data_IF_401529690501
#
_entry.id   IF_401529690501
#
_cell.length_a   1.000
_cell.length_b   1.000
_cell.length_c   1.000
_cell.angle_alpha   90.00
_cell.angle_beta   90.00
_cell.angle_gamma   90.00
#
_symmetry.space_group_name_H-M   'P 1'
#
loop_
_entity.id
_entity.type
_entity.pdbx_description
1 polymer ?
#
# COMPACT_ATOMS: atom_id res chain seq x y z
N UNK A 1 27.37 9.02 -13.90
CA UNK A 1 28.14 7.95 -13.09
C UNK A 1 26.92 7.60 -12.15
N UNK A 2 26.67 9.03 -11.19
CA UNK A 2 25.60 9.07 -10.06
C UNK A 2 24.42 8.20 -10.19
N UNK A 3 24.21 8.36 -11.33
CA UNK A 3 22.81 7.52 -11.94
C UNK A 3 23.43 5.88 -12.06
N UNK A 4 24.46 5.37 -12.03
CA UNK A 4 24.49 3.87 -11.97
C UNK A 4 24.79 3.50 -10.55
N UNK A 5 24.91 4.47 -9.65
CA UNK A 5 25.09 4.05 -8.17
C UNK A 5 23.43 4.09 -7.17
N UNK A 6 22.83 4.61 -8.05
CA UNK A 6 21.42 4.44 -7.64
C UNK A 6 20.27 3.48 -8.73
N UNK A 7 21.19 2.52 -9.64
CA UNK A 7 20.95 1.23 -10.55
C UNK A 7 21.48 0.30 -10.07
N UNK A 8 22.19 0.41 -8.83
CA UNK A 8 22.72 -1.30 -8.13
C UNK A 8 24.27 -1.99 -8.52
N UNK A 9 24.94 -0.94 -8.98
CA UNK A 9 26.24 -1.15 -9.81
C UNK A 9 27.59 -1.19 -8.45
N UNK A 10 28.24 -2.12 -7.97
CA UNK A 10 29.15 -2.10 -6.32
C UNK A 10 30.56 -1.71 -6.64
N UNK A 11 30.89 -0.52 -7.27
CA UNK A 11 32.53 -0.19 -7.35
C UNK A 11 32.33 1.73 -7.02
N UNK A 12 32.36 2.16 -5.85
CA UNK A 12 33.24 3.28 -5.57
C UNK A 12 34.28 4.00 -5.91
N UNK A 13 34.49 4.73 -6.65
CA UNK A 13 35.55 5.24 -6.56
C UNK A 13 35.81 6.87 -5.93
N UNK A 14 36.93 6.94 -5.05
CA UNK A 14 37.26 8.04 -4.63
C UNK A 14 36.94 9.20 -5.38
N UNK A 15 36.80 9.58 -6.33
CA UNK A 15 36.17 11.04 -6.95
C UNK A 15 34.84 10.84 -6.78
N UNK A 16 34.10 9.71 -6.99
CA UNK A 16 32.66 9.72 -6.74
C UNK A 16 31.89 10.41 -4.81
N UNK A 17 33.17 9.48 -4.51
CA UNK A 17 33.02 10.19 -2.76
C UNK A 17 33.56 11.65 -2.53
N UNK A 18 34.06 12.24 -3.34
CA UNK A 18 34.58 13.81 -3.01
C UNK A 18 33.42 14.72 -4.35
N UNK A 19 33.07 13.94 -5.01
CA UNK A 19 32.14 14.64 -5.59
C UNK A 19 30.40 14.88 -4.66
N UNK A 20 30.16 13.62 -3.72
CA UNK A 20 28.83 12.55 -3.18
C UNK A 20 29.71 13.97 -1.83
N UNK A 21 30.55 14.40 -1.64
CA UNK A 21 31.02 14.87 -0.08
C UNK A 21 30.63 16.76 -0.60
N UNK A 22 31.44 16.90 -1.90
CA UNK A 22 30.98 18.68 -2.32
C UNK A 22 29.36 19.03 -2.74
N UNK A 23 28.24 17.60 -2.79
CA UNK A 23 27.09 17.89 -3.23
C UNK A 23 26.54 18.33 -1.81
N UNK A 24 26.91 17.34 -0.86
CA UNK A 24 26.39 17.28 0.52
C UNK A 24 26.92 18.79 1.51
N UNK A 25 27.96 19.38 0.90
CA UNK A 25 28.71 20.61 1.83
C UNK A 25 27.58 22.19 1.08
N UNK A 26 27.38 21.82 -0.52
CA UNK A 26 26.25 22.32 -1.25
C UNK A 26 24.85 22.57 -0.61
N UNK A 27 24.60 21.47 -0.14
CA UNK A 27 22.98 21.30 0.50
C UNK A 27 23.01 21.75 2.15
N UNK A 28 24.38 21.65 2.63
CA UNK A 28 24.12 21.83 3.71
C UNK A 28 24.42 23.64 4.15
N UNK A 29 24.92 24.14 3.16
CA UNK A 29 25.24 25.70 2.87
C UNK A 29 23.79 25.78 2.04
N UNK A 30 22.76 25.49 1.37
CA UNK A 30 21.48 26.07 1.23
C UNK A 30 20.67 25.87 2.23
N UNK A 31 20.78 25.05 3.04
CA UNK A 31 19.82 25.03 4.39
C UNK A 31 20.17 25.49 5.63
N UNK A 32 21.66 26.21 5.47
CA UNK A 32 22.13 27.54 6.08
C UNK A 32 22.61 26.75 7.66
N UNK A 33 23.38 25.22 7.78
CA UNK A 33 23.00 24.41 9.00
C UNK A 33 24.29 23.73 8.57
N UNK A 34 25.73 25.63 7.86
CA UNK A 34 27.00 25.15 8.58
C UNK A 34 27.38 24.94 10.28
N UNK A 35 26.64 25.79 11.14
CA UNK A 35 27.11 26.11 12.29
C UNK A 35 26.26 25.23 12.98
N UNK A 36 25.30 24.08 12.62
CA UNK A 36 24.66 23.75 13.36
C UNK A 36 24.76 22.01 13.98
N UNK A 37 24.99 21.54 14.43
CA UNK A 37 25.43 20.47 14.84
C UNK A 37 24.58 19.25 14.40
N UNK A 38 24.42 18.26 13.67
CA UNK A 38 23.76 17.63 12.90
C UNK A 38 23.73 16.58 13.19
N UNK A 39 23.04 15.81 14.19
CA UNK A 39 23.33 14.11 14.44
C UNK A 39 22.28 13.70 13.29
N UNK A 40 23.20 12.47 12.79
CA UNK A 40 22.35 11.95 11.89
C UNK A 40 22.25 10.25 12.55
N UNK A 41 21.38 10.31 13.18
CA UNK A 41 20.10 8.69 13.87
C UNK A 41 20.30 7.74 13.27
N UNK A 42 20.78 6.86 13.30
CA UNK A 42 20.40 4.81 13.04
C UNK A 42 21.60 4.38 12.21
N UNK A 43 21.68 3.45 12.18
CA UNK A 43 22.70 2.48 11.47
C UNK A 43 23.03 2.64 10.04
N UNK A 44 22.23 3.95 9.30
CA UNK A 44 22.79 4.32 8.06
C UNK A 44 23.63 5.74 8.55
N UNK A 45 23.34 6.00 9.88
CA UNK A 45 24.25 6.95 10.04
C UNK A 45 25.60 6.78 10.07
N UNK A 46 25.66 5.61 11.11
CA UNK A 46 27.06 5.06 11.70
C UNK A 46 27.85 4.69 10.52
N UNK A 47 27.45 4.25 9.02
CA UNK A 47 28.17 4.44 7.90
C UNK A 47 28.37 5.16 6.92
N UNK A 48 28.04 6.76 6.93
CA UNK A 48 28.19 7.68 6.72
C UNK A 48 28.81 8.01 7.92
N UNK A 49 28.77 8.14 9.19
CA UNK A 49 30.00 8.78 9.38
C UNK A 49 31.46 8.31 9.94
N UNK A 50 31.37 7.16 9.89
CA UNK A 50 32.74 6.65 9.52
C UNK A 50 33.23 6.92 8.07
N UNK A 51 32.44 6.56 6.62
CA UNK A 51 32.80 7.56 5.55
C UNK A 51 33.46 8.23 5.39
N UNK A 52 32.65 9.67 6.29
CA UNK A 52 32.95 10.75 6.63
C UNK A 52 34.62 11.02 7.03
N UNK A 53 34.52 10.31 8.17
CA UNK A 53 35.43 10.49 8.78
C UNK A 53 36.90 9.94 7.86
N UNK A 54 36.64 8.73 7.58
CA UNK A 54 38.11 7.97 6.41
C UNK A 54 37.81 8.90 5.68
N UNK A 55 36.95 10.04 4.32
CA UNK A 55 37.61 10.69 3.37
C UNK A 55 38.30 12.30 3.75
N UNK A 56 39.40 12.18 2.75
CA UNK A 56 39.90 13.71 2.81
C UNK A 56 39.59 14.40 1.87
N UNK A 57 39.58 15.48 2.71
CA UNK A 57 38.85 17.23 1.73
C UNK A 57 38.69 17.15 0.50
N UNK A 58 37.59 17.08 0.01
CA UNK A 58 37.74 17.25 -1.29
C UNK A 58 38.60 17.91 -1.83
N UNK A 59 39.22 17.84 -3.09
CA UNK A 59 40.20 18.47 -3.70
C UNK A 59 39.10 19.86 -4.94
N UNK A 60 37.70 19.23 -4.94
CA UNK A 60 37.05 20.24 -5.76
C UNK A 60 36.32 21.50 -5.12
N UNK A 61 36.85 22.79 -5.24
CA UNK A 61 35.78 23.57 -4.99
C UNK A 61 35.22 23.86 -6.18
N UNK A 62 33.99 23.89 -5.26
CA UNK A 62 32.89 24.08 -6.55
C UNK A 62 32.44 25.72 -5.77
N UNK A 63 32.22 26.96 -6.67
CA UNK A 63 32.19 28.37 -6.40
C UNK A 63 30.29 28.21 -6.25
N UNK A 64 30.11 29.03 -5.04
CA UNK A 64 28.59 28.82 -4.19
C UNK A 64 28.15 30.17 -4.44
N UNK A 65 28.85 31.08 -5.37
CA UNK A 65 27.59 32.50 -6.14
C UNK A 65 26.83 32.64 -6.39
N UNK A 66 26.18 31.12 -6.56
CA UNK A 66 24.90 30.97 -7.10
C UNK A 66 23.91 30.37 -5.78
N UNK A 67 24.22 30.57 -4.65
CA UNK A 67 22.77 29.71 -3.92
C UNK A 67 22.76 30.38 -3.47
N UNK A 68 21.69 30.49 -4.18
CA UNK A 68 20.08 30.95 -2.97
C UNK A 68 19.42 30.38 -1.55
N UNK A 69 19.64 30.72 -0.56
CA UNK A 69 19.46 30.00 1.14
C UNK A 69 17.92 30.25 1.48
N UNK A 70 17.89 29.17 1.60
CA UNK A 70 16.00 29.52 2.10
C UNK A 70 15.77 29.69 3.44
N UNK A 71 16.03 30.93 3.61
CA UNK A 71 16.40 31.43 5.05
C UNK A 71 14.75 32.52 5.18
N UNK A 72 14.63 32.84 4.00
CA UNK A 72 13.07 33.60 3.75
C UNK A 72 11.65 32.57 3.52
N UNK A 73 12.22 31.19 3.93
CA UNK A 73 10.88 30.38 3.32
C UNK A 73 10.84 29.86 4.92
N UNK A 74 12.33 29.76 5.42
CA UNK A 74 12.00 29.20 6.83
C UNK A 74 11.58 29.75 7.95
N UNK A 75 11.81 31.17 7.65
CA UNK A 75 11.30 32.05 8.22
C UNK A 75 9.87 32.22 8.39
N UNK A 76 9.21 32.54 7.09
CA UNK A 76 7.80 32.48 6.92
C UNK A 76 6.61 30.91 7.69
N UNK A 77 7.99 29.83 7.20
CA UNK A 77 7.50 28.37 8.24
C UNK A 77 7.32 28.99 9.65
N UNK A 78 8.05 29.10 10.62
CA UNK A 78 8.52 30.07 11.37
C UNK A 78 7.04 31.12 12.06
N UNK A 79 6.92 31.56 11.42
CA UNK A 79 5.75 32.38 11.30
C UNK A 79 4.36 31.93 10.95
N UNK A 80 4.17 31.06 10.40
CA UNK A 80 3.39 30.36 10.48
C UNK A 80 3.06 29.67 11.57
N UNK A 81 3.80 28.95 12.31
CA UNK A 81 3.84 28.09 13.12
C UNK A 81 3.47 29.18 14.68
N UNK A 82 4.09 30.38 14.61
CA UNK A 82 3.25 30.80 16.05
C UNK A 82 2.29 31.53 15.81
N UNK A 83 1.74 31.56 14.52
CA UNK A 83 0.16 31.88 14.28
C UNK A 83 -0.86 31.00 14.40
N UNK A 84 -0.56 29.52 14.03
CA UNK A 84 -1.64 28.28 14.35
C UNK A 84 -1.09 28.60 16.27
N UNK A 85 -0.24 28.63 17.01
CA UNK A 85 -0.43 28.61 18.44
C UNK A 85 -1.08 29.05 18.80
N UNK A 86 -0.82 30.64 18.49
CA UNK A 86 -1.74 32.04 18.94
C UNK A 86 -3.84 31.75 18.59
N UNK A 87 -4.00 30.65 17.65
CA UNK A 87 -5.50 30.11 17.19
C UNK A 87 -5.50 29.16 18.07
N UNK A 88 -4.41 28.58 18.46
CA UNK A 88 -5.16 27.43 19.36
C UNK A 88 -4.84 27.43 20.62
N UNK A 89 -5.01 28.54 21.24
CA UNK A 89 -4.55 29.48 22.35
C UNK A 89 -6.08 29.96 22.25
N UNK A 90 -6.11 30.83 21.39
CA UNK A 90 -7.71 31.12 21.47
C UNK A 90 -8.52 30.65 21.64
N UNK A 91 -8.90 29.45 20.59
CA UNK A 91 -9.45 28.08 20.41
C UNK A 91 -9.54 27.40 21.62
N UNK A 92 -8.94 27.20 22.32
CA UNK A 92 -8.60 26.34 23.47
C UNK A 92 -9.66 27.68 24.62
N UNK A 93 -9.60 28.83 24.63
CA UNK A 93 -9.89 29.85 25.82
C UNK A 93 -11.15 30.03 25.60
N UNK A 94 -11.83 30.05 24.10
CA UNK A 94 -13.05 29.79 23.83
C UNK A 94 -13.68 28.94 24.64
N UNK A 95 -13.32 27.43 23.97
CA UNK A 95 -13.84 26.28 24.58
C UNK A 95 -13.91 26.13 26.04
N UNK A 96 -12.88 26.97 27.02
CA UNK A 96 -12.78 26.71 28.03
C UNK A 96 -14.18 27.41 28.37
N UNK A 97 -14.40 28.73 28.02
CA UNK A 97 -15.35 29.75 28.27
C UNK A 97 -16.77 28.98 27.91
N UNK A 98 -16.99 28.12 27.09
CA UNK A 98 -18.26 27.50 26.81
C UNK A 98 -18.24 25.86 27.54
N UNK A 99 -17.58 25.63 27.59
CA UNK A 99 -17.30 24.43 28.81
C UNK A 99 -17.63 25.10 30.50
N UNK A 100 -17.06 26.17 30.32
CA UNK A 100 -17.49 27.00 31.74
C UNK A 100 -19.05 27.20 31.98
N UNK A 101 -19.68 27.48 30.67
CA UNK A 101 -21.11 27.79 30.54
C UNK A 101 -21.88 27.06 30.56
N UNK A 102 -22.04 25.35 30.51
CA UNK A 102 -22.49 24.47 30.02
C UNK A 102 -23.18 23.94 31.36
N UNK A 103 -22.53 24.51 32.67
CA UNK A 103 -23.34 23.91 33.85
C UNK A 103 -24.36 24.99 34.30
N UNK A 104 -24.08 26.21 33.73
CA UNK A 104 -24.72 27.18 34.04
C UNK A 104 -26.57 26.95 32.94
N UNK A 105 -27.84 26.87 33.71
CA UNK A 105 -29.07 26.51 33.04
C UNK A 105 -29.58 27.83 31.82
N UNK A 106 -29.87 27.90 30.83
CA UNK A 106 -29.41 28.63 29.65
C UNK A 106 -30.61 29.46 30.43
N UNK A 107 -30.25 30.47 31.25
CA UNK A 107 -30.95 31.71 31.64
C UNK A 107 -30.10 33.20 31.21
N UNK A 108 -28.82 32.73 30.67
CA UNK A 108 -27.86 33.80 30.11
C UNK A 108 -28.17 34.42 28.40
N UNK A 109 -29.42 33.74 28.02
CA UNK A 109 -30.02 34.37 26.71
C UNK A 109 -31.55 34.17 27.03
N UNK A 110 -32.11 34.18 28.43
CA UNK A 110 -33.27 34.80 28.93
C UNK A 110 -33.62 35.82 28.50
N UNK A 111 -35.30 36.03 28.14
CA UNK A 111 -35.95 37.41 27.84
C UNK A 111 -35.90 38.21 29.59
N UNK A 112 -35.86 37.77 30.12
CA UNK A 112 -35.86 38.75 31.46
C UNK A 112 -34.44 38.86 32.03
N UNK A 113 -33.07 38.51 31.52
CA UNK A 113 -31.46 38.97 31.58
C UNK A 113 -31.39 39.72 30.40
N UNK A 114 -32.23 40.04 29.21
CA UNK A 114 -31.77 40.75 27.97
C UNK A 114 -32.10 42.21 28.32
N UNK A 115 -32.38 42.53 29.45
CA UNK A 115 -32.11 44.07 29.69
C UNK A 115 -30.61 44.28 30.50
N UNK A 116 -30.14 43.22 30.58
CA UNK A 116 -28.73 43.43 31.34
C UNK A 116 -27.69 43.81 29.88
N UNK A 117 -28.05 43.02 28.65
CA UNK A 117 -27.25 43.00 27.52
C UNK A 117 -27.52 44.34 27.03
N UNK A 118 -28.84 44.31 27.17
CA UNK A 118 -29.84 45.66 26.10
C UNK A 118 -28.93 46.88 26.67
N UNK A 119 -28.86 47.27 28.15
CA UNK A 119 -27.97 48.01 28.92
C UNK A 119 -26.79 48.57 28.21
N UNK A 120 -26.14 47.45 27.89
CA UNK A 120 -24.79 47.53 27.06
C UNK A 120 -24.92 48.36 25.57
N UNK A 121 -25.86 48.10 25.10
CA UNK A 121 -26.80 48.74 23.72
C UNK A 121 -27.47 49.92 23.36
N UNK A 122 -28.19 49.74 24.90
CA UNK A 122 -29.32 50.94 24.97
C UNK A 122 -29.23 52.52 25.20
N UNK A 123 -27.62 52.47 25.69
CA UNK A 123 -27.53 53.27 25.51
C UNK A 123 -27.24 54.63 23.98
N UNK A 124 -28.21 53.95 23.24
CA UNK A 124 -28.23 54.50 22.30
C UNK A 124 -29.65 55.68 22.14
N UNK A 125 -30.12 55.56 22.78
CA UNK A 125 -31.67 56.46 23.07
C UNK A 125 -32.39 56.78 24.46
N UNK A 126 -31.45 57.59 25.33
CA UNK A 126 -31.99 57.56 26.52
C UNK A 126 -31.31 59.20 26.77
N UNK A 127 -32.20 60.18 26.61
CA UNK A 127 -31.62 61.83 26.26
C UNK A 127 -30.58 62.07 25.20
N UNK A 128 -30.84 62.75 23.65
CA UNK A 128 -29.90 63.12 23.26
C UNK A 128 -29.69 64.82 23.67
N UNK A 129 -28.13 64.51 23.81
CA UNK A 129 -27.61 65.73 24.10
C UNK A 129 -27.60 66.78 23.16
N UNK A 130 -27.57 68.23 23.10
CA UNK A 130 -27.87 69.28 22.26
C UNK A 130 -26.90 69.14 20.58
N UNK A 131 -25.79 68.44 20.85
CA UNK A 131 -25.11 68.13 19.54
C UNK A 131 -25.51 67.06 19.01
N UNK A 132 -26.61 65.79 19.92
CA UNK A 132 -26.73 64.88 18.86
C UNK A 132 -28.77 64.74 18.26
N UNK A 133 -29.15 66.04 18.42
CA UNK A 133 -30.58 66.53 18.28
C UNK A 133 -30.20 65.80 16.39
N UNK A 134 -29.35 66.55 15.94
CA UNK A 134 -29.57 66.39 14.50
C UNK A 134 -29.43 65.01 13.93
N UNK A 135 -28.36 64.10 14.52
CA UNK A 135 -28.65 62.57 14.12
C UNK A 135 -30.25 61.94 14.47
N UNK A 136 -30.50 62.15 15.32
CA UNK A 136 -31.35 61.76 15.77
C UNK A 136 -32.81 62.01 15.23
N UNK A 137 -33.09 63.76 14.32
CA UNK A 137 -33.88 64.43 13.64
C UNK A 137 -34.09 63.27 11.97
N UNK A 138 -33.01 63.23 12.17
CA UNK A 138 -32.63 62.33 10.74
C UNK A 138 -32.98 60.74 10.85
N UNK A 139 -32.79 59.69 11.80
CA UNK A 139 -33.30 59.13 12.29
C UNK A 139 -34.57 58.98 12.32
N UNK A 140 -35.47 59.99 12.71
CA UNK A 140 -36.78 59.64 12.71
C UNK A 140 -37.24 60.53 11.78
N UNK A 141 -36.46 60.49 10.50
CA UNK A 141 -36.95 60.75 8.88
C UNK A 141 -37.20 59.62 8.29
N UNK A 142 -38.73 59.18 8.17
CA UNK A 142 -38.83 57.54 7.24
C UNK A 142 -38.03 57.75 5.90
N UNK A 143 -38.03 58.88 4.77
CA UNK A 143 -37.59 58.87 3.96
C UNK A 143 -36.19 58.43 3.91
N UNK A 144 -35.57 59.44 5.42
CA UNK A 144 -34.30 59.09 4.83
C UNK A 144 -33.42 57.59 5.44
N UNK A 145 -34.88 57.06 6.05
CA UNK A 145 -33.82 55.76 6.83
C UNK A 145 -34.61 54.80 5.48
N UNK A 146 -35.13 54.99 4.89
CA UNK A 146 -35.88 54.13 4.03
C UNK A 146 -34.53 53.93 2.87
N UNK A 147 -34.48 55.40 2.53
CA UNK A 147 -33.12 55.80 1.83
C UNK A 147 -32.07 55.35 2.19
N UNK A 148 -31.57 55.05 3.41
CA UNK A 148 -30.17 54.37 3.88
C UNK A 148 -31.17 52.81 3.84
N UNK A 149 -32.19 51.81 4.13
CA UNK A 149 -32.32 50.41 3.94
C UNK A 149 -31.72 50.68 2.19
N UNK A 150 -32.53 51.33 1.45
CA UNK A 150 -32.62 51.08 0.15
C UNK A 150 -30.90 51.28 -0.74
N UNK A 151 -30.04 52.09 0.04
CA UNK A 151 -29.14 52.53 -0.63
C UNK A 151 -27.67 51.41 -0.32
N UNK A 152 -28.15 51.13 1.09
CA UNK A 152 -27.09 50.35 1.99
C UNK A 152 -27.27 48.75 2.62
N UNK A 153 -28.58 48.77 2.63
CA UNK A 153 -29.10 47.19 3.52
C UNK A 153 -29.18 46.62 2.09
N UNK A 154 -30.30 47.15 1.36
CA UNK A 154 -30.81 46.22 0.25
C UNK A 154 -30.04 45.59 -0.32
N UNK A 155 -29.27 46.44 -0.89
CA UNK A 155 -27.81 45.55 -2.23
C UNK A 155 -26.89 44.70 -1.03
N UNK A 156 -27.00 44.68 0.19
CA UNK A 156 -26.10 43.69 0.99
C UNK A 156 -27.13 42.38 1.45
N UNK A 157 -28.44 42.87 0.97
CA UNK A 157 -29.35 41.76 1.44
C UNK A 157 -29.34 40.74 0.16
N UNK A 158 -29.43 41.60 -1.24
CA UNK A 158 -29.58 40.91 -2.23
C UNK A 158 -28.24 40.09 -2.53
N UNK A 159 -26.91 40.75 -2.19
CA UNK A 159 -26.05 39.55 -1.99
C UNK A 159 -25.55 38.32 -1.44
N UNK A 160 -26.02 38.49 -0.05
CA UNK A 160 -26.05 37.69 0.53
C UNK A 160 -27.16 36.43 0.14
N UNK A 161 -28.39 36.62 -0.23
CA UNK A 161 -29.10 36.15 -0.67
C UNK A 161 -28.39 34.95 -1.89
N UNK A 162 -27.69 36.44 -3.01
CA UNK A 162 -26.99 35.31 -4.06
C UNK A 162 -26.00 34.07 -3.92
N UNK A 163 -25.22 34.63 -2.36
CA UNK A 163 -24.75 33.61 -1.89
C UNK A 163 -25.33 32.41 -1.31
N UNK A 164 -26.03 32.80 -0.58
CA UNK A 164 -27.27 31.30 -0.29
C UNK A 164 -27.74 30.65 -1.20
N UNK A 165 -27.93 30.82 -2.31
CA UNK A 165 -28.45 30.38 -3.28
C UNK A 165 -27.36 29.28 -4.03
N UNK A 166 -25.92 30.25 -3.78
CA UNK A 166 -24.36 29.59 -4.70
C UNK A 166 -24.65 28.32 -3.17
N UNK A 167 -24.43 28.40 -1.99
CA UNK A 167 -23.89 27.40 -0.88
C UNK A 167 -25.21 26.40 -1.20
N UNK A 168 -26.96 26.62 -1.50
CA UNK A 168 -27.47 26.00 -1.73
C UNK A 168 -27.26 24.62 -2.99
N UNK A 169 -27.10 25.32 -4.39
CA UNK A 169 -26.80 24.19 -5.33
C UNK A 169 -25.37 23.92 -4.88
N UNK A 170 -24.49 24.25 -4.74
CA UNK A 170 -23.38 23.81 -3.95
C UNK A 170 -23.34 22.45 -2.94
N UNK A 171 -24.38 22.67 -2.07
CA UNK A 171 -25.06 21.08 -1.12
C UNK A 171 -26.00 20.29 -2.14
N UNK A 172 -26.32 20.57 -3.04
CA UNK A 172 -27.20 19.68 -3.77
C UNK A 172 -25.96 19.00 -4.62
N UNK A 173 -25.06 19.55 -5.36
CA UNK A 173 -24.04 18.92 -6.09
C UNK A 173 -23.40 18.21 -5.22
N UNK A 174 -22.66 18.46 -4.05
CA UNK A 174 -22.19 17.71 -2.94
C UNK A 174 -23.34 16.39 -2.38
N UNK A 175 -24.26 16.79 -2.25
CA UNK A 175 -25.09 15.36 -2.06
C UNK A 175 -25.73 14.48 -3.06
N UNK A 176 -25.50 14.92 -4.16
CA UNK A 176 -25.48 14.03 -5.55
C UNK A 176 -24.45 13.41 -6.01
N UNK A 177 -23.10 13.83 -5.47
CA UNK A 177 -21.96 13.50 -5.64
C UNK A 177 -21.40 12.27 -4.60
N UNK A 178 -21.94 12.74 -3.30
CA UNK A 178 -21.51 11.41 -2.25
C UNK A 178 -22.91 10.26 -2.81
N UNK A 179 -23.96 10.62 -3.04
CA UNK A 179 -24.62 9.30 -3.58
C UNK A 179 -23.95 8.54 -4.84
N UNK A 180 -23.56 9.10 -5.92
CA UNK A 180 -22.51 8.23 -6.75
C UNK A 180 -22.10 7.53 -6.55
N UNK A 181 -21.12 8.35 -5.05
CA UNK A 181 -19.77 7.64 -4.50
C UNK A 181 -20.33 6.07 -3.85
N UNK A 182 -21.22 6.22 -3.32
CA UNK A 182 -22.41 5.53 -2.59
C UNK A 182 -22.57 4.31 -3.18
N UNK A 183 -23.01 4.55 -4.26
CA UNK A 183 -23.58 3.36 -5.54
C UNK A 183 -21.98 3.10 -6.12
N UNK A 184 -20.77 3.55 -6.72
CA UNK A 184 -19.80 2.98 -6.75
C UNK A 184 -19.11 2.40 -6.24
N UNK A 185 -19.42 2.30 -4.61
CA UNK A 185 -18.48 1.71 -3.90
C UNK A 185 -19.67 0.21 -2.97
N UNK A 186 -20.63 0.25 -3.55
CA UNK A 186 -21.35 -1.06 -3.79
C UNK A 186 -21.31 -1.79 -4.96
N UNK A 187 -21.14 -1.29 -6.13
CA UNK A 187 -20.98 -2.22 -7.19
C UNK A 187 -19.45 -2.35 -6.72
N UNK A 188 -18.59 -1.71 -6.75
CA UNK A 188 -16.95 -2.46 -6.60
C UNK A 188 -16.60 -3.54 -5.09
N UNK A 189 -17.41 -3.31 -4.49
CA UNK A 189 -18.14 -4.31 -3.19
C UNK A 189 -18.75 -5.40 -3.65
N UNK A 190 -19.17 -5.22 -4.41
CA UNK A 190 -19.93 -6.57 -5.01
C UNK A 190 -19.23 -7.18 -6.06
N UNK A 191 -18.58 -6.74 -6.70
CA UNK A 191 -17.34 -7.06 -7.73
C UNK A 191 -16.17 -7.81 -6.58
N UNK A 192 -16.20 -7.59 -5.44
CA UNK A 192 -14.87 -8.15 -5.02
C UNK A 192 -15.57 -9.12 -4.25
N UNK A 193 -16.79 -9.25 -3.82
CA UNK A 193 -17.26 -10.72 -3.38
C UNK A 193 -17.25 -11.48 -4.34
N UNK A 194 -17.48 -11.12 -5.67
CA UNK A 194 -17.68 -12.15 -7.04
C UNK A 194 -16.07 -12.74 -7.27
N UNK A 195 -14.91 -11.68 -6.70
CA UNK A 195 -13.91 -12.07 -7.17
C UNK A 195 -12.87 -13.21 -5.80
N UNK A 196 -13.70 -13.05 -5.08
CA UNK A 196 -13.54 -13.93 -3.71
C UNK A 196 -13.92 -15.19 -3.96
N UNK A 197 -15.06 -15.55 -4.01
CA UNK A 197 -15.93 -16.87 -4.65
C UNK A 197 -15.26 -17.35 -5.91
N UNK A 198 -14.73 -16.06 -6.86
CA UNK A 198 -14.42 -17.03 -7.91
C UNK A 198 -12.41 -17.71 -7.71
N UNK A 199 -12.00 -16.98 -6.36
CA UNK A 199 -10.83 -17.59 -6.17
C UNK A 199 -10.81 -18.70 -5.22
N UNK A 200 -12.17 -19.19 -4.42
CA UNK A 200 -12.25 -20.05 -3.54
C UNK A 200 -12.44 -21.26 -4.60
N UNK A 201 -13.34 -20.76 -5.44
CA UNK A 201 -13.89 -22.06 -6.48
C UNK A 201 -12.43 -22.34 -7.29
N UNK A 202 -11.61 -21.60 -7.77
CA UNK A 202 -10.38 -21.63 -8.42
C UNK A 202 -9.38 -22.74 -7.42
N UNK A 203 -9.13 -22.67 -6.45
CA UNK A 203 -8.77 -23.56 -5.51
C UNK A 203 -9.14 -24.86 -4.92
N UNK A 204 -10.31 -24.74 -4.82
CA UNK A 204 -11.42 -25.50 -4.76
C UNK A 204 -10.91 -27.00 -6.02
N UNK A 205 -10.70 -26.51 -7.33
CA UNK A 205 -11.12 -27.22 -8.53
C UNK A 205 -9.52 -27.45 -8.75
N UNK A 206 -8.24 -26.55 -8.06
CA UNK A 206 -7.09 -26.86 -8.40
C UNK A 206 -6.62 -28.05 -7.24
N UNK A 207 -7.41 -28.13 -5.65
CA UNK A 207 -7.36 -29.05 -4.93
C UNK A 207 -7.52 -30.56 -5.52
N UNK A 208 -9.05 -30.47 -6.06
CA UNK A 208 -9.72 -31.46 -6.58
C UNK A 208 -8.63 -32.03 -8.09
N UNK A 209 -8.23 -31.41 -8.93
CA UNK A 209 -7.50 -31.82 -9.87
C UNK A 209 -6.06 -32.57 -9.01
N UNK A 210 -5.45 -32.03 -8.29
CA UNK A 210 -4.29 -32.62 -7.43
C UNK A 210 -4.48 -34.30 -7.03
N UNK A 211 -5.73 -34.11 -6.00
CA UNK A 211 -6.23 -35.53 -6.05
C UNK A 211 -6.58 -36.16 -6.65
N UNK A 212 -7.44 -35.92 -8.28
CA UNK A 212 -7.55 -36.74 -9.27
C UNK A 212 -5.94 -37.44 -10.03
N UNK A 213 -5.11 -36.42 -10.02
CA UNK A 213 -4.06 -37.21 -10.70
C UNK A 213 -2.93 -38.36 -9.47
N UNK A 214 -3.08 -37.59 -8.37
CA UNK A 214 -2.70 -38.66 -7.25
C UNK A 214 -3.24 -39.88 -7.30
N UNK A 215 -4.63 -39.88 -7.28
CA UNK A 215 -5.51 -40.91 -7.64
C UNK A 215 -5.35 -41.84 -9.03
N UNK A 216 -5.10 -41.19 -9.96
CA UNK A 216 -5.18 -41.74 -11.16
C UNK A 216 -3.49 -42.64 -11.71
N UNK A 217 -2.55 -41.99 -10.61
CA UNK A 217 -1.33 -42.68 -10.59
C UNK A 217 -1.30 -44.09 -9.95
N UNK A 218 -1.94 -43.83 -8.37
CA UNK A 218 -2.19 -44.80 -7.69
C UNK A 218 -2.83 -46.09 -8.45
N UNK A 219 -3.89 -45.73 -9.39
CA UNK A 219 -4.57 -46.68 -9.81
C UNK A 219 -3.91 -47.81 -10.89
N UNK A 220 -3.05 -46.49 -11.54
CA UNK A 220 -2.21 -47.20 -12.53
C UNK A 220 -1.08 -47.65 -11.97
N UNK A 221 -0.10 -47.52 -10.69
CA UNK A 221 0.35 -48.74 -10.50
C UNK A 221 0.06 -49.75 -9.50
N UNK A 222 -1.21 -49.75 -8.75
CA UNK A 222 -1.83 -50.83 -8.81
C UNK A 222 -2.20 -51.28 -9.79
N UNK A 223 -2.76 -51.37 -11.41
CA UNK A 223 -2.88 -52.12 -12.20
C UNK A 223 -1.26 -52.70 -12.71
N UNK A 224 -0.12 -51.95 -13.04
CA UNK A 224 1.18 -52.53 -13.34
C UNK A 224 1.12 -53.61 -11.74
N UNK A 225 1.21 -53.57 -10.88
CA UNK A 225 1.82 -54.68 -10.11
C UNK A 225 1.06 -55.47 -10.24
N UNK A 226 -0.57 -55.83 -10.46
CA UNK A 226 -1.54 -56.82 -10.99
C UNK A 226 -1.17 -57.55 -11.95
N UNK A 227 -0.64 -56.79 -12.75
CA UNK A 227 0.12 -57.12 -14.29
C UNK A 227 1.03 -57.73 -14.15
N UNK A 228 2.14 -57.75 -13.10
CA UNK A 228 3.42 -58.12 -13.42
C UNK A 228 2.99 -59.40 -12.27
N UNK A 229 2.12 -59.47 -11.51
CA UNK A 229 1.79 -60.70 -10.01
C UNK A 229 0.81 -61.68 -10.95
N UNK A 230 0.19 -61.02 -12.25
CA UNK A 230 -0.38 -62.48 -12.45
C UNK A 230 -0.35 -62.92 -13.85
N UNK A 231 -0.07 -62.34 -14.51
CA UNK A 231 0.27 -62.08 -16.19
C UNK A 231 2.05 -62.91 -16.59
N UNK A 232 2.66 -61.60 -16.15
CA UNK A 232 3.87 -61.20 -15.97
C UNK A 232 4.34 -63.10 -15.14
N UNK A 233 4.20 -63.40 -14.41
CA UNK A 233 4.35 -64.36 -13.83
C UNK A 233 3.95 -65.89 -14.23
N UNK A 234 2.61 -65.81 -14.53
CA UNK A 234 1.90 -66.88 -15.08
C UNK A 234 3.27 -67.42 -16.56
N UNK A 235 3.10 -66.29 -17.47
CA UNK A 235 3.95 -66.20 -18.39
C UNK A 235 5.57 -66.55 -18.45
N UNK A 236 6.17 -66.54 -17.12
CA UNK A 236 7.58 -66.90 -16.33
C UNK A 236 7.08 -68.25 -16.61
N UNK A 237 6.73 -68.60 -15.69
CA UNK A 237 5.95 -70.25 -15.26
C UNK A 237 5.72 -70.71 -15.87
N UNK A 238 5.16 -70.61 -17.18
CA UNK A 238 5.01 -71.40 -18.70
C UNK A 238 6.24 -71.44 -19.44
N UNK A 239 7.04 -70.26 -19.84
CA UNK A 239 8.44 -70.77 -19.91
C UNK A 239 9.15 -71.29 -19.69
N UNK A 240 8.98 -71.54 -18.34
CA UNK A 240 10.30 -72.21 -17.33
C UNK A 240 9.94 -73.61 -17.58
N UNK A 241 8.45 -74.11 -17.84
CA UNK A 241 8.24 -75.45 -17.84
C UNK A 241 8.15 -76.18 -18.92
N UNK A 242 8.29 -74.89 -19.89
CA UNK A 242 8.43 -75.40 -21.45
C UNK A 242 9.96 -76.04 -21.69
N UNK A 243 10.87 -74.64 -21.09
CA UNK A 243 12.14 -74.80 -21.00
C UNK A 243 12.86 -76.35 -20.54
N UNK A 244 12.37 -76.68 -19.51
CA UNK A 244 12.45 -77.72 -18.05
C UNK A 244 11.94 -79.54 -19.46
N UNK A 245 10.71 -79.11 -19.69
CA UNK A 245 9.54 -80.38 -21.27
C UNK A 245 11.37 -80.51 -21.89
N UNK A 246 12.24 -79.55 -22.87
CA UNK A 246 12.92 -79.20 -23.76
C UNK A 246 14.17 -80.07 -23.39
N UNK A 247 14.57 -79.74 -21.96
CA UNK A 247 15.91 -80.15 -21.25
C UNK A 247 15.74 -81.55 -21.14
N UNK A 248 14.73 -82.12 -20.26
CA UNK A 248 14.72 -83.42 -20.51
C UNK A 248 14.30 -84.38 -21.90
N UNK A 249 13.99 -84.02 -22.44
CA UNK A 249 13.62 -84.82 -23.90
C UNK A 249 15.39 -84.37 -24.10
N UNK A 250 15.64 -83.25 -24.55
CA UNK A 250 17.71 -83.25 -24.95
C UNK A 250 17.99 -84.59 -24.33
N UNK A 251 17.67 -84.63 -22.92
CA UNK A 251 18.41 -85.72 -22.35
C UNK A 251 18.54 -86.95 -22.38
N UNK A 252 17.20 -87.22 -23.04
CA UNK A 252 16.68 -88.31 -23.44
C UNK A 252 17.63 -88.90 -24.90
N UNK A 253 17.21 -87.98 -26.01
CA UNK A 253 18.03 -88.08 -26.76
C UNK A 253 19.48 -87.80 -26.33
N UNK A 254 19.83 -86.92 -25.97
CA UNK A 254 21.58 -87.71 -25.91
C UNK A 254 21.92 -89.11 -24.87
N UNK A 255 21.73 -89.82 -23.83
CA UNK A 255 21.31 -90.97 -23.89
C UNK A 255 21.11 -91.83 -24.95
N UNK A 256 19.88 -91.65 -25.87
CA UNK A 256 19.80 -93.00 -27.16
C UNK A 256 21.39 -92.34 -27.90
N UNK A 257 21.58 -91.12 -28.11
CA UNK A 257 23.16 -91.29 -29.10
C UNK A 257 24.37 -91.85 -28.77
N UNK A 258 24.02 -91.31 -27.19
CA UNK A 258 25.45 -91.86 -26.81
C UNK A 258 25.42 -93.52 -26.19
N UNK A 259 23.91 -94.50 -26.44
CA UNK A 259 23.97 -95.67 -26.42
C UNK A 259 23.99 -96.21 -27.82
N UNK A 260 23.42 -95.63 -29.50
CA UNK A 260 23.87 -95.91 -30.61
C UNK A 260 25.26 -95.94 -30.73
N UNK A 261 26.15 -94.66 -30.94
CA UNK A 261 27.51 -94.47 -30.61
C UNK A 261 28.29 -95.78 -29.76
N UNK A 262 27.73 -96.04 -28.27
CA UNK A 262 28.26 -97.15 -27.64
C UNK A 262 28.17 -98.91 -28.97
N UNK A 263 26.30 -98.75 -29.06
CA UNK A 263 26.31 -100.30 -30.38
C UNK A 263 27.14 -100.24 -31.63
N UNK A 264 27.47 -98.63 -32.20
CA UNK A 264 28.58 -98.77 -33.38
C UNK A 264 29.75 -99.12 -32.80
N UNK A 265 30.23 -98.98 -31.60
CA UNK A 265 31.67 -99.20 -31.46
C UNK A 265 31.65 -101.10 -31.01
N UNK A 266 30.62 -101.38 -30.68
CA UNK A 266 30.30 -102.83 -30.18
C UNK A 266 30.11 -103.89 -31.51
N UNK A 267 29.62 -103.31 -32.48
CA UNK A 267 29.54 -103.75 -33.86
C UNK A 267 31.05 -103.61 -34.55
N UNK A 268 31.33 -102.23 -34.65
CA UNK A 268 32.96 -102.47 -35.12
C UNK A 268 33.74 -103.46 -34.08
N UNK A 269 34.01 -103.52 -33.35
CA UNK A 269 34.91 -104.60 -32.45
C UNK A 269 34.29 -106.17 -33.26
N UNK A 270 32.91 -106.33 -33.08
CA UNK A 270 32.54 -107.55 -33.60
C UNK A 270 33.24 -107.55 -35.07
N UNK A 271 32.81 -107.03 -36.25
CA UNK A 271 33.40 -107.23 -37.33
C UNK A 271 35.13 -107.04 -37.04
N UNK A 272 35.78 -106.85 -36.36
CA UNK A 272 36.98 -106.60 -36.56
C UNK A 272 37.66 -107.78 -35.57
N UNK A 273 36.65 -109.16 -35.38
CA UNK A 273 37.03 -110.32 -34.42
C UNK A 273 36.73 -111.37 -35.75
N UNK A 274 36.09 -111.11 -36.91
CA UNK A 274 35.52 -111.75 -37.66
C UNK A 274 36.29 -111.54 -39.19
N UNK A 275 37.27 -111.00 -39.57
CA UNK A 275 38.16 -110.58 -39.94
C UNK A 275 39.85 -110.73 -39.86
#
# INVERSE_FOLDING_TARGET
ELLQIALGCPKISNVNLSLLHSFFDIILEKLDSRTEKIEIAGEVGFCLDKILKESRKSPYHFESAGIVKFEENLSKVRSLTRRVDILENKLSQHLKGIWAMEDVPNDHYSSSNFDKYAQACEKICMTPEPQDLFPCKLLTNQHFVLHLINMGISPLLAEMDIKRKKIKCLQEKFTDLKKLINTKLIEINEKYKHSIIAEKLRRDFENERAIYEITKNEIFEMMLAKLEKTELTFLKRNIQDEFKRLEKEWKKLQAVLKNAKKQKKIIKKSNAFLA
#
